data_IF_253917596384
#
_entry.id   IF_253917596384
#
_cell.length_a   1.000
_cell.length_b   1.000
_cell.length_c   1.000
_cell.angle_alpha   90.00
_cell.angle_beta   90.00
_cell.angle_gamma   90.00
#
_symmetry.space_group_name_H-M   'P 1'
#
loop_
_entity.id
_entity.type
_entity.pdbx_description
1 polymer ?
#
# COMPACT_ATOMS: atom_id res chain seq x y z
N UNK A 1 8.76 -10.11 1.52
CA UNK A 1 7.75 -10.76 2.35
C UNK A 1 6.47 -10.79 1.98
N UNK A 2 5.45 -11.09 2.69
CA UNK A 2 4.27 -10.88 2.83
C UNK A 2 3.79 -9.65 3.76
N UNK A 3 3.48 -8.46 3.99
CA UNK A 3 3.30 -7.72 4.56
C UNK A 3 2.10 -7.47 5.45
N UNK A 4 1.18 -8.71 5.41
CA UNK A 4 0.18 -8.92 6.17
C UNK A 4 -0.96 -8.09 5.83
N UNK A 5 -0.94 -7.15 4.62
CA UNK A 5 -1.95 -5.99 4.02
C UNK A 5 -2.34 -6.84 2.58
N UNK A 6 -3.66 -6.04 2.30
CA UNK A 6 -4.39 -6.61 1.17
C UNK A 6 -5.50 -5.70 0.51
N UNK A 7 -6.05 -5.68 -0.82
CA UNK A 7 -6.34 -4.31 -1.31
C UNK A 7 -7.52 -5.10 -1.22
N UNK A 8 -9.18 -4.58 -0.83
CA UNK A 8 -10.28 -5.44 -0.87
C UNK A 8 -10.94 -4.13 -1.59
N UNK A 9 -12.07 -4.05 -2.74
CA UNK A 9 -12.92 -2.81 -2.83
C UNK A 9 -11.92 -1.42 -2.84
N UNK A 10 -10.82 -1.39 -3.45
CA UNK A 10 -9.60 -0.25 -2.96
C UNK A 10 -9.31 -0.03 -2.07
N UNK A 11 -9.95 -0.79 -0.89
CA UNK A 11 -9.31 -0.16 0.76
C UNK A 11 -8.35 -1.02 0.47
N UNK A 12 -7.39 -0.79 1.57
CA UNK A 12 -5.93 -0.98 1.73
C UNK A 12 -6.14 -1.97 3.57
N UNK A 13 -6.44 -2.81 3.61
CA UNK A 13 -7.05 -3.86 4.73
C UNK A 13 -5.82 -4.14 5.60
N UNK A 14 -5.75 -4.54 6.54
CA UNK A 14 -4.71 -5.22 6.99
C UNK A 14 -4.57 -5.05 9.01
N UNK A 15 -3.60 -5.42 9.53
CA UNK A 15 -3.88 -5.48 11.45
C UNK A 15 -3.88 -4.21 11.44
N UNK A 16 -2.74 -2.70 10.95
CA UNK A 16 -2.91 -1.68 11.77
C UNK A 16 -3.83 -0.95 10.32
N UNK A 17 -4.21 -0.04 11.03
CA UNK A 17 -4.74 1.33 9.93
C UNK A 17 -5.73 0.78 9.21
N UNK A 18 -6.72 -0.45 9.01
CA UNK A 18 -6.82 -1.33 8.46
C UNK A 18 -8.50 -0.48 7.52
N UNK A 19 -8.57 -0.46 6.80
CA UNK A 19 -9.94 0.35 5.85
C UNK A 19 -9.36 1.90 5.78
N UNK A 20 -8.69 2.77 6.64
CA UNK A 20 -8.28 4.16 6.18
C UNK A 20 -7.27 4.84 5.46
N UNK A 21 -6.82 4.02 4.33
CA UNK A 21 -5.86 3.67 3.15
C UNK A 21 -6.53 3.11 1.90
N UNK A 22 -6.78 3.91 0.76
CA UNK A 22 -7.57 3.17 -0.19
C UNK A 22 -6.33 3.62 -1.08
N UNK A 23 -6.71 3.08 -3.07
CA UNK A 23 -6.15 3.42 -3.94
C UNK A 23 -7.29 4.00 -4.78
N UNK A 24 -7.38 5.01 -5.04
CA UNK A 24 -7.84 5.66 -5.86
C UNK A 24 -7.03 6.15 -7.96
N UNK A 25 -7.46 6.08 -8.84
CA UNK A 25 -6.58 6.83 -9.74
C UNK A 25 -5.25 6.57 -9.91
N UNK A 26 -5.10 5.18 -9.31
CA UNK A 26 -3.51 4.81 -8.71
C UNK A 26 -3.09 5.36 -7.47
N UNK A 27 -3.31 6.72 -7.30
CA UNK A 27 -2.81 7.01 -5.95
C UNK A 27 -2.93 6.30 -4.64
N UNK A 28 -2.60 6.34 -3.47
CA UNK A 28 -2.72 6.00 -2.31
C UNK A 28 -3.27 7.00 -1.49
N UNK A 29 -4.46 6.85 -0.72
CA UNK A 29 -4.56 8.16 -0.48
C UNK A 29 -5.02 7.50 1.39
N UNK A 30 -5.20 8.75 2.03
CA UNK A 30 -5.60 8.17 3.87
C UNK A 30 -5.03 9.11 4.46
N UNK A 31 -5.27 9.27 5.87
CA UNK A 31 -5.34 10.61 6.68
C UNK A 31 -3.31 11.08 6.87
N UNK A 32 -2.49 9.98 6.68
CA UNK A 32 -1.26 10.36 6.38
C UNK A 32 -0.57 10.31 4.41
N UNK A 33 0.13 11.64 4.58
CA UNK A 33 1.19 11.16 3.43
C UNK A 33 -0.14 11.40 1.88
N UNK A 34 -1.29 11.52 1.74
CA UNK A 34 -2.34 11.27 1.22
C UNK A 34 -1.82 11.83 -0.18
N UNK A 35 -1.60 10.99 -1.23
CA UNK A 35 -1.47 11.19 -2.85
C UNK A 35 -0.11 10.93 -2.96
N UNK A 36 1.10 10.64 -1.93
CA UNK A 36 2.24 10.86 -2.26
C UNK A 36 2.98 9.13 -3.09
N UNK A 37 1.75 8.63 -2.66
CA UNK A 37 2.03 7.04 -3.31
C UNK A 37 1.38 6.91 -4.48
N UNK A 38 1.60 5.95 -5.22
CA UNK A 38 1.05 5.39 -6.14
C UNK A 38 1.02 3.93 -6.86
N UNK A 39 0.52 3.20 -7.10
CA UNK A 39 0.92 1.81 -7.81
C UNK A 39 0.59 1.67 -9.56
N UNK A 40 1.81 1.36 -9.99
CA UNK A 40 1.89 1.53 -11.30
C UNK A 40 2.55 -0.01 -11.86
N UNK A 41 2.09 -0.60 -12.43
CA UNK A 41 2.61 -2.10 -12.71
C UNK A 41 2.42 -3.13 -11.80
N UNK A 42 1.57 -2.78 -10.83
CA UNK A 42 1.52 -3.82 -9.22
C UNK A 42 2.67 -3.17 -8.32
N UNK A 43 4.10 -2.38 -8.76
CA UNK A 43 4.57 -1.52 -8.42
C UNK A 43 4.51 -0.22 -7.28
N UNK A 44 4.64 -0.10 -5.82
CA UNK A 44 4.09 0.71 -5.23
C UNK A 44 5.62 1.36 -5.35
N UNK A 45 5.38 3.13 -5.52
CA UNK A 45 6.15 4.39 -5.92
C UNK A 45 6.03 5.16 -4.90
N UNK A 46 6.95 5.86 -4.67
CA UNK A 46 6.49 6.95 -3.51
C UNK A 46 7.63 7.93 -3.58
N UNK A 47 7.83 8.96 -2.49
CA UNK A 47 9.23 9.96 -2.38
C UNK A 47 9.62 8.82 -1.48
N UNK A 48 9.77 8.07 -0.63
CA UNK A 48 10.02 6.82 0.19
C UNK A 48 10.09 6.07 0.14
N UNK A 49 11.08 4.81 0.26
CA UNK A 49 10.50 3.38 -0.19
C UNK A 49 10.27 2.76 -1.77
N UNK A 50 9.99 3.63 -2.53
CA UNK A 50 9.84 3.64 -3.44
C UNK A 50 10.32 2.23 -4.73
N UNK A 51 9.30 1.75 -5.40
CA UNK A 51 9.28 0.38 -5.75
C UNK A 51 9.82 -0.82 -5.33
N UNK A 52 9.86 -1.02 -3.89
CA UNK A 52 10.28 -2.20 -2.67
C UNK A 52 9.20 -3.20 -2.42
N UNK A 53 8.13 -1.97 -2.63
CA UNK A 53 6.41 -2.68 -2.57
C UNK A 53 5.69 -2.72 -3.74
N UNK A 54 4.84 -4.22 -3.37
CA UNK A 54 3.74 -4.38 -4.92
C UNK A 54 3.04 -5.14 -4.18
N UNK A 55 1.52 -5.18 -5.43
CA UNK A 55 0.48 -5.77 -5.02
C UNK A 55 0.47 -7.13 -5.65
N UNK A 56 0.59 -8.55 -5.50
CA UNK A 56 0.04 -9.43 -5.48
C UNK A 56 -1.46 -9.62 -6.15
N UNK A 57 -1.92 -9.69 -7.79
CA UNK A 57 -3.60 -9.61 -8.19
C UNK A 57 -3.71 -10.92 -8.34
N UNK A 58 -2.57 -12.11 -8.30
CA UNK A 58 -3.20 -13.08 -7.90
C UNK A 58 -3.36 -13.68 -6.98
N UNK A 59 -2.74 -13.42 -6.03
CA UNK A 59 -3.40 -13.35 -3.87
C UNK A 59 -3.98 -12.64 -3.95
N UNK A 60 -5.24 -11.99 -4.08
CA UNK A 60 -6.56 -11.49 -3.71
C UNK A 60 -5.85 -9.97 -3.26
N UNK A 61 -4.78 -9.40 -4.18
CA UNK A 61 -4.24 -7.95 -3.90
C UNK A 61 -3.88 -8.12 -2.57
N UNK A 62 -2.72 -9.33 -2.23
CA UNK A 62 -1.69 -9.01 -0.83
C UNK A 62 -0.64 -8.01 -1.29
N UNK A 63 -0.55 -7.23 -0.13
CA UNK A 63 0.71 -6.39 -0.76
C UNK A 63 2.15 -6.93 0.10
N UNK A 64 3.44 -6.92 -0.76
CA UNK A 64 4.88 -7.39 -0.44
C UNK A 64 5.57 -6.44 -0.16
N UNK A 65 6.46 -6.90 0.41
CA UNK A 65 7.60 -5.82 0.63
C UNK A 65 8.76 -6.30 1.92
N UNK A 66 9.46 -5.49 1.81
CA UNK A 66 10.64 -6.01 2.82
C UNK A 66 10.64 -5.63 4.16
N UNK A 67 9.46 -4.56 4.18
CA UNK A 67 8.98 -4.46 5.84
C UNK A 67 7.52 -4.75 6.19
N UNK A 68 6.84 -5.00 7.14
CA UNK A 68 5.50 -5.20 7.53
C UNK A 68 4.71 -4.12 7.78
N UNK A 69 5.58 -2.91 8.30
CA UNK A 69 5.01 -1.63 8.39
C UNK A 69 5.23 -0.88 6.70
N UNK A 70 3.96 -0.84 6.22
CA UNK A 70 3.85 0.16 4.57
C UNK A 70 4.23 1.28 4.86
N UNK A 71 4.72 2.03 3.43
CA UNK A 71 5.52 3.39 3.40
C UNK A 71 4.85 4.52 3.82
N UNK A 72 3.49 4.50 4.01
CA UNK A 72 2.76 5.84 3.83
C UNK A 72 2.08 5.35 5.23
N UNK A 73 2.37 4.63 6.01
CA UNK A 73 1.92 4.55 7.62
C UNK A 73 3.19 5.12 8.72
N UNK A 74 4.78 5.14 7.99
CA UNK A 74 6.16 5.36 8.51
C UNK A 74 6.32 7.01 8.41
N UNK A 75 6.76 7.20 10.01
CA UNK A 75 6.74 9.17 9.91
C UNK A 75 5.70 9.89 10.67
N UNK A 76 5.05 8.67 11.92
CA UNK A 76 3.85 10.09 12.44
C UNK A 76 4.90 10.96 13.91
#
# INVERSE_FOLDING_TARGET
>A
MYTGYWVENRRILGPQDSGKYWISKNYIHGPLHNMKFWVENHIIFGPWDSKQYWIDLDKDGRIYGPDSVLPWQKNV
#
